data_IF_717181144300
#
_entry.id   IF_717181144300
#
_cell.length_a   1.000
_cell.length_b   1.000
_cell.length_c   1.000
_cell.angle_alpha   90.00
_cell.angle_beta   90.00
_cell.angle_gamma   90.00
#
_symmetry.space_group_name_H-M   'P 1'
#
loop_
_entity.id
_entity.type
_entity.pdbx_description
1 polymer ?
#
# COMPACT_ATOMS: atom_id res chain seq x y z
N UNK A 1 10.49 -14.92 -19.81
CA UNK A 1 9.57 -14.56 -20.71
C UNK A 1 9.35 -13.65 -19.51
N UNK A 2 10.53 -11.93 -19.28
CA UNK A 2 10.17 -10.83 -18.42
C UNK A 2 9.37 -10.16 -19.26
N UNK A 3 8.23 -10.18 -18.16
CA UNK A 3 7.05 -9.37 -18.59
C UNK A 3 7.48 -7.82 -18.92
N UNK A 4 7.17 -7.38 -19.99
CA UNK A 4 7.29 -6.25 -20.61
C UNK A 4 6.80 -5.62 -18.90
N UNK A 5 8.20 -4.22 -18.77
CA UNK A 5 8.20 -3.99 -17.45
C UNK A 5 6.81 -2.90 -17.15
N UNK A 6 6.25 -3.16 -16.08
CA UNK A 6 4.83 -2.10 -15.35
C UNK A 6 5.99 -0.77 -15.70
N UNK A 7 5.11 0.31 -16.23
CA UNK A 7 3.38 0.20 -16.50
C UNK A 7 2.99 -0.19 -17.49
N UNK A 8 3.71 -1.06 -18.63
CA UNK A 8 3.65 -1.39 -19.91
C UNK A 8 2.72 -0.27 -20.49
N UNK A 9 1.66 -0.37 -21.01
CA UNK A 9 1.00 0.51 -22.06
C UNK A 9 -0.09 1.65 -20.71
N UNK A 10 -0.20 1.29 -19.80
CA UNK A 10 -0.99 2.18 -19.16
C UNK A 10 -0.63 2.99 -18.73
N UNK A 11 -1.55 5.01 -18.58
CA UNK A 11 -1.31 5.94 -18.90
C UNK A 11 -2.26 6.54 -17.72
N UNK A 12 -2.14 7.34 -16.25
CA UNK A 12 -3.35 8.15 -15.75
C UNK A 12 -3.69 8.87 -16.83
N UNK A 13 -4.79 9.68 -16.44
CA UNK A 13 -6.00 10.50 -16.95
C UNK A 13 -5.97 11.59 -16.29
N UNK A 14 -4.89 12.69 -16.78
CA UNK A 14 -4.96 14.11 -15.78
C UNK A 14 -6.53 14.58 -16.04
N UNK A 15 -7.24 14.25 -17.44
CA UNK A 15 -8.76 15.08 -16.94
C UNK A 15 -9.53 14.29 -16.36
N UNK A 16 -9.41 13.12 -15.21
CA UNK A 16 -10.03 12.57 -14.33
C UNK A 16 -10.57 13.46 -13.26
N UNK A 17 -11.57 13.00 -12.49
CA UNK A 17 -11.42 13.84 -11.09
C UNK A 17 -10.92 13.18 -10.23
N UNK A 18 -10.39 12.05 -10.41
CA UNK A 18 -9.47 10.77 -9.95
C UNK A 18 -8.04 11.86 -9.72
N UNK A 19 -7.33 12.47 -8.30
CA UNK A 19 -6.25 12.23 -8.30
C UNK A 19 -4.95 11.34 -9.08
N UNK A 20 -4.11 11.91 -9.99
CA UNK A 20 -3.07 10.95 -10.76
C UNK A 20 -2.32 9.98 -9.58
N UNK A 21 -2.21 10.49 -8.48
CA UNK A 21 -1.15 9.09 -7.50
C UNK A 21 -2.39 8.56 -7.30
N UNK A 22 -3.49 8.59 -6.95
CA UNK A 22 -4.38 7.56 -6.56
C UNK A 22 -4.96 6.76 -7.88
N UNK A 23 -5.20 6.98 -9.11
CA UNK A 23 -5.07 6.04 -10.43
C UNK A 23 -3.96 5.20 -10.26
N UNK A 24 -2.50 5.79 -10.01
CA UNK A 24 -1.15 4.83 -10.04
C UNK A 24 -1.28 3.63 -8.75
N UNK A 25 -1.79 4.15 -7.78
CA UNK A 25 -2.02 3.33 -6.46
C UNK A 25 -3.40 1.82 -6.95
N UNK A 26 -4.33 2.55 -7.46
CA UNK A 26 -5.16 1.63 -7.98
C UNK A 26 -4.68 0.68 -9.27
N UNK A 27 -3.92 1.02 -9.79
CA UNK A 27 -3.61 0.32 -11.11
C UNK A 27 -2.49 -0.78 -10.44
N UNK A 28 -1.55 -0.07 -9.88
CA UNK A 28 -0.30 -1.19 -8.99
C UNK A 28 -1.33 -2.24 -8.06
N UNK A 29 -2.67 -1.63 -7.36
CA UNK A 29 -2.87 -2.86 -6.75
C UNK A 29 -3.76 -3.62 -7.33
N UNK A 30 -4.62 -3.32 -9.00
CA UNK A 30 -4.99 -4.22 -9.58
C UNK A 30 -4.59 -5.52 -10.12
N UNK A 31 -2.76 -4.70 -10.63
CA UNK A 31 -1.99 -5.72 -11.05
C UNK A 31 -1.38 -6.78 -10.27
N UNK A 32 -1.27 -6.23 -8.88
CA UNK A 32 -1.01 -6.73 -7.75
C UNK A 32 -2.19 -8.17 -7.72
N UNK A 33 -3.17 -8.03 -7.51
CA UNK A 33 -4.30 -8.83 -6.88
C UNK A 33 -4.53 -9.61 -8.31
N UNK A 34 -4.10 -9.27 -9.71
CA UNK A 34 -4.49 -9.96 -10.44
C UNK A 34 -3.28 -10.87 -10.92
N UNK A 35 -2.20 -10.87 -9.94
CA UNK A 35 -0.85 -11.39 -10.17
C UNK A 35 -0.07 -11.47 -11.07
N UNK A 36 -0.51 -10.21 -11.97
CA UNK A 36 0.57 -9.53 -13.48
C UNK A 36 1.94 -8.95 -12.46
N UNK A 37 1.45 -8.32 -11.08
CA UNK A 37 2.79 -7.59 -10.44
C UNK A 37 2.85 -8.82 -9.01
N UNK A 38 3.63 -10.14 -9.62
CA UNK A 38 4.03 -10.81 -8.78
C UNK A 38 4.45 -10.70 -7.36
N UNK A 39 4.55 -11.14 -5.89
CA UNK A 39 5.35 -10.62 -4.77
C UNK A 39 6.59 -10.82 -5.40
N UNK A 40 7.40 -9.37 -4.51
CA UNK A 40 8.98 -9.94 -5.16
C UNK A 40 9.22 -8.83 -6.18
N UNK A 41 8.42 -8.57 -6.96
CA UNK A 41 8.21 -7.72 -8.56
C UNK A 41 9.23 -6.37 -7.79
N UNK A 42 10.32 -6.03 -8.75
CA UNK A 42 10.93 -4.44 -8.03
C UNK A 42 10.38 -3.70 -9.27
N UNK A 43 9.48 -2.83 -8.29
CA UNK A 43 9.15 -1.17 -9.21
C UNK A 43 9.71 -0.83 -9.64
N UNK A 44 9.96 0.55 -10.71
CA UNK A 44 10.86 1.05 -11.35
C UNK A 44 10.80 2.30 -10.00
N UNK A 45 12.36 2.79 -10.45
CA UNK A 45 12.42 4.21 -9.49
C UNK A 45 11.29 5.03 -9.54
N UNK A 46 11.18 6.09 -8.36
CA UNK A 46 9.96 7.24 -8.58
C UNK A 46 10.53 8.29 -9.94
N UNK A 47 11.94 8.44 -10.04
CA UNK A 47 11.56 9.56 -11.15
C UNK A 47 11.58 8.76 -12.72
N UNK A 48 11.86 7.56 -12.43
CA UNK A 48 11.99 7.07 -13.87
C UNK A 48 10.67 6.51 -14.18
N UNK A 49 9.72 6.37 -13.22
CA UNK A 49 8.49 6.00 -13.43
C UNK A 49 7.55 7.30 -14.06
N UNK A 50 8.40 8.19 -13.56
CA UNK A 50 7.36 9.15 -13.55
C UNK A 50 7.60 10.30 -14.62
N UNK A 51 9.24 9.65 -15.19
CA UNK A 51 9.44 10.32 -16.59
C UNK A 51 8.50 9.32 -17.41
N UNK A 52 8.82 8.31 -17.61
CA UNK A 52 7.56 7.17 -18.08
C UNK A 52 6.54 7.36 -18.48
N UNK A 53 5.92 7.50 -17.45
CA UNK A 53 3.90 8.28 -17.23
C UNK A 53 3.95 9.81 -17.38
N UNK A 54 4.46 10.97 -17.31
CA UNK A 54 4.48 12.13 -17.79
C UNK A 54 3.99 12.64 -16.83
N UNK A 55 4.18 12.52 -15.33
CA UNK A 55 3.70 12.51 -14.20
C UNK A 55 5.23 13.71 -13.06
N UNK A 56 4.69 14.54 -12.82
CA UNK A 56 5.35 15.10 -11.29
C UNK A 56 5.78 13.64 -10.72
N UNK A 57 7.52 13.75 -10.06
CA UNK A 57 8.16 12.45 -9.44
C UNK A 57 7.18 12.75 -7.96
N UNK A 58 6.80 13.49 -6.95
CA UNK A 58 5.89 13.82 -6.13
C UNK A 58 4.62 12.89 -6.33
N UNK A 59 4.05 13.08 -7.26
CA UNK A 59 2.86 12.19 -7.58
C UNK A 59 3.19 10.52 -7.65
N UNK A 60 4.25 10.15 -7.91
CA UNK A 60 4.85 8.35 -8.04
C UNK A 60 5.25 8.21 -6.22
N UNK A 61 6.05 9.50 -5.64
CA UNK A 61 6.38 9.03 -4.72
C UNK A 61 5.34 8.58 -3.59
N UNK A 62 4.16 9.95 -3.64
CA UNK A 62 3.06 10.00 -2.72
C UNK A 62 2.09 8.71 -2.79
N UNK A 63 1.83 7.82 -4.25
CA UNK A 63 1.43 6.75 -4.60
C UNK A 63 2.37 5.75 -4.50
N UNK A 64 3.43 5.47 -3.96
CA UNK A 64 4.52 4.35 -3.48
C UNK A 64 4.10 4.57 -2.03
N UNK A 65 4.54 5.78 -1.04
CA UNK A 65 3.95 5.60 -0.16
C UNK A 65 2.40 5.15 0.69
N UNK A 66 1.34 5.66 0.13
CA UNK A 66 0.23 5.04 0.12
C UNK A 66 0.08 3.19 -0.03
N UNK A 67 0.76 2.63 -1.00
CA UNK A 67 1.03 1.22 -1.47
C UNK A 67 1.72 0.75 -0.26
N UNK A 68 2.92 1.26 0.29
CA UNK A 68 3.66 1.11 1.28
C UNK A 68 2.78 1.40 2.52
N UNK A 69 2.36 1.95 2.87
CA UNK A 69 1.27 2.39 3.62
C UNK A 69 -0.14 1.07 4.02
N UNK A 70 -0.14 0.65 2.89
CA UNK A 70 -1.30 -0.14 2.75
C UNK A 70 -0.87 -1.75 2.54
N UNK A 71 0.79 -1.65 2.93
CA UNK A 71 0.97 -3.13 2.66
C UNK A 71 1.64 -3.74 1.10
N UNK A 72 0.56 -3.31 0.10
CA UNK A 72 1.23 -3.60 -1.18
C UNK A 72 2.07 -3.40 -1.54
N UNK A 73 3.78 -2.69 -1.21
CA UNK A 73 4.84 -2.85 -1.37
C UNK A 73 5.78 -2.54 -0.39
N UNK A 74 6.89 -2.63 -0.52
CA UNK A 74 7.94 -2.26 0.76
C UNK A 74 9.17 -1.70 0.13
N UNK A 75 9.11 -0.50 0.16
CA UNK A 75 10.98 0.06 0.39
C UNK A 75 11.84 -0.32 0.68
N UNK A 76 13.07 -1.17 0.18
CA UNK A 76 14.07 -1.35 1.22
C UNK A 76 15.30 -0.65 0.79
N UNK A 77 15.64 0.74 0.84
CA UNK A 77 16.17 2.04 0.59
C UNK A 77 16.39 1.29 -0.24
N UNK A 78 18.32 1.00 -0.06
CA UNK A 78 19.05 1.15 -2.06
C UNK A 78 18.34 0.05 -2.88
N UNK A 79 18.06 -0.60 -1.95
CA UNK A 79 17.23 -2.16 -2.77
C UNK A 79 15.94 -1.72 -3.54
N UNK A 80 15.36 -0.76 -3.36
CA UNK A 80 14.13 0.24 -3.95
C UNK A 80 12.73 -0.64 -3.57
N UNK A 81 11.73 -0.35 -4.41
CA UNK A 81 10.35 -0.56 -3.50
C UNK A 81 9.98 -2.04 -4.75
N UNK A 82 9.30 -3.18 -3.84
CA UNK A 82 9.21 -4.27 -4.26
C UNK A 82 7.76 -4.64 -4.11
N UNK A 83 6.87 -5.16 -4.85
CA UNK A 83 5.84 -5.78 -4.50
C UNK A 83 5.33 -6.71 -3.27
N UNK A 84 5.18 -6.53 -2.25
CA UNK A 84 4.68 -7.69 -0.97
C UNK A 84 3.42 -8.38 -1.64
N UNK A 85 3.82 -10.01 -0.55
CA UNK A 85 2.67 -10.64 -0.44
C UNK A 85 1.87 -9.96 0.27
N UNK A 86 0.99 -9.61 -0.24
CA UNK A 86 -0.53 -8.86 0.45
C UNK A 86 -0.32 -9.81 1.54
N UNK A 87 -0.12 -10.15 2.96
CA UNK A 87 -0.67 -11.17 3.60
C UNK A 87 -2.09 -10.55 4.17
N UNK A 88 -3.19 -11.05 3.74
CA UNK A 88 -4.57 -10.61 4.04
C UNK A 88 -4.69 -10.85 5.30
N UNK A 89 -4.43 -12.02 6.01
CA UNK A 89 -4.36 -12.14 7.37
C UNK A 89 -3.67 -10.69 8.42
N UNK A 90 -3.02 -9.94 7.68
CA UNK A 90 -2.44 -8.93 8.67
C UNK A 90 -2.93 -7.49 8.04
N UNK A 91 -3.92 -7.65 6.82
CA UNK A 91 -4.75 -6.63 6.39
C UNK A 91 -6.00 -6.53 7.39
N UNK A 92 -6.88 -8.05 7.62
CA UNK A 92 -7.54 -8.27 7.70
C UNK A 92 -7.61 -7.89 9.35
N UNK A 93 -6.07 -7.78 10.40
CA UNK A 93 -5.80 -7.18 11.66
C UNK A 93 -5.81 -6.08 11.68
N UNK A 94 -5.16 -5.78 10.77
CA UNK A 94 -4.95 -4.20 10.66
C UNK A 94 -6.66 -3.27 10.74
N UNK A 95 -7.22 -3.93 9.76
CA UNK A 95 -8.85 -3.61 10.15
C UNK A 95 -9.02 -3.66 11.23
N UNK A 96 -9.06 -4.57 11.93
CA UNK A 96 -10.13 -5.13 13.69
C UNK A 96 -9.37 -4.09 14.37
N UNK A 97 -7.76 -4.05 14.39
CA UNK A 97 -7.26 -3.28 15.24
C UNK A 97 -7.21 -1.72 15.32
N UNK A 98 -7.59 -1.21 13.94
CA UNK A 98 -8.20 0.54 13.91
C UNK A 98 -9.81 0.21 14.50
N UNK A 99 -10.31 -0.40 13.99
CA UNK A 99 -11.73 -1.20 14.82
C UNK A 99 -11.99 -0.89 15.74
N UNK A 100 -11.21 -1.57 16.81
CA UNK A 100 -10.79 -1.72 18.15
C UNK A 100 -10.21 -0.11 18.86
N UNK A 101 -9.69 0.24 18.08
CA UNK A 101 -8.78 1.30 18.81
C UNK A 101 -9.87 3.20 18.50
N UNK A 102 -10.45 2.87 17.47
CA UNK A 102 -11.74 3.73 17.37
C UNK A 102 -13.02 3.52 18.27
N UNK A 103 -12.96 2.30 18.87
CA UNK A 103 -13.90 2.23 19.91
C UNK A 103 -13.41 2.76 21.25
N UNK A 104 -12.11 2.37 21.40
CA UNK A 104 -11.53 2.31 23.02
C UNK A 104 -11.34 4.09 23.02
N UNK A 105 -10.74 4.63 21.99
CA UNK A 105 -10.80 6.38 21.74
C UNK A 105 -12.22 7.07 22.21
N UNK A 106 -13.22 6.68 21.71
CA UNK A 106 -14.54 7.27 21.93
C UNK A 106 -14.65 6.87 23.25
N UNK A 107 -14.57 5.62 24.31
CA UNK A 107 -14.65 5.51 25.43
C UNK A 107 -13.72 6.06 26.23
N UNK A 108 -12.41 7.04 26.11
CA UNK A 108 -11.67 7.71 26.63
C UNK A 108 -10.84 7.10 27.11
N UNK A 109 -10.58 6.04 26.23
CA UNK A 109 -9.27 5.06 26.40
C UNK A 109 -8.13 5.45 26.58
N UNK A 110 -6.82 5.21 27.41
CA UNK A 110 -5.83 5.25 27.32
C UNK A 110 -5.11 4.79 26.24
N UNK A 111 -4.24 4.60 25.49
CA UNK A 111 -3.22 3.88 24.54
C UNK A 111 -2.93 2.69 25.46
N UNK A 112 -2.39 3.28 26.56
CA UNK A 112 -1.94 1.74 27.79
C UNK A 112 -3.17 0.72 28.18
N UNK A 113 -4.19 1.73 28.32
CA UNK A 113 -5.01 0.98 28.68
C UNK A 113 -5.88 0.00 27.32
N UNK A 114 -5.95 0.43 26.69
CA UNK A 114 -6.48 -0.15 24.62
C UNK A 114 -5.26 -1.42 25.07
N UNK A 115 -4.36 -1.16 25.42
CA UNK A 115 -3.03 -2.04 24.58
C UNK A 115 -3.55 -3.53 25.84
N UNK A 116 -3.59 -3.09 27.22
CA UNK A 116 -3.67 -4.21 28.23
C UNK A 116 -5.31 -4.43 28.06
N UNK A 117 -6.39 -4.11 27.55
CA UNK A 117 -7.45 -5.05 27.04
C UNK A 117 -7.42 -5.99 26.04
N UNK A 118 -6.71 -5.23 25.04
CA UNK A 118 -6.04 -5.93 23.90
C UNK A 118 -5.72 -7.37 23.76
N UNK A 119 -4.77 -7.38 24.84
CA UNK A 119 -3.66 -8.56 25.33
C UNK A 119 -4.28 -9.57 26.04
N UNK A 120 -5.07 -9.15 26.95
CA UNK A 120 -5.85 -9.69 27.70
C UNK A 120 -6.79 -10.56 26.85
N UNK A 121 -7.65 -9.99 26.00
CA UNK A 121 -8.29 -10.72 24.89
C UNK A 121 -7.87 -11.54 23.98
N UNK A 122 -6.41 -11.50 23.76
CA UNK A 122 -5.56 -12.41 22.86
C UNK A 122 -5.20 -13.53 23.47
N UNK A 123 -5.41 -13.74 24.62
CA UNK A 123 -4.90 -15.20 25.81
C UNK A 123 -5.97 -15.47 25.98
N UNK A 124 -7.13 -15.21 25.93
CA UNK A 124 -8.54 -15.91 26.09
C UNK A 124 -8.92 -17.16 25.29
N UNK A 125 -8.79 -18.38 25.57
CA UNK A 125 -8.77 -19.60 24.73
C UNK A 125 -10.26 -19.99 24.16
#
# INVERSE_FOLDING_TARGET
>A
MTPDGFPGSWRPNPASSVALFEQLRLQVIHLADNGALAPGTRLPAVRALAEKLDVAPHTVARAYKELEAAGVVATRGRHGTVVSARDERLGDLSQAAAAYAAVAKSRGASFAEAVKLLAAAYDVP
#
